data_IF_860577256263
#
_entry.id   IF_860577256263
#
_cell.length_a   1.000
_cell.length_b   1.000
_cell.length_c   1.000
_cell.angle_alpha   90.00
_cell.angle_beta   90.00
_cell.angle_gamma   90.00
#
_symmetry.space_group_name_H-M   'P 1'
#
loop_
_entity.id
_entity.type
_entity.pdbx_description
1 polymer ?
#
# COMPACT_ATOMS: atom_id res chain seq x y z
N UNK A 1 -8.25 -1.64 4.86
CA UNK A 1 -8.37 -1.10 3.34
C UNK A 1 -9.24 -2.30 3.12
N UNK A 2 -10.25 -2.00 2.65
CA UNK A 2 -11.51 -2.69 2.14
C UNK A 2 -11.24 -3.65 1.11
N UNK A 3 -11.86 -4.79 1.24
CA UNK A 3 -11.25 -6.33 -0.04
C UNK A 3 -12.07 -6.13 -1.05
N UNK A 4 -13.03 -5.02 -0.99
CA UNK A 4 -13.75 -4.83 -2.30
C UNK A 4 -12.66 -3.66 -3.18
N UNK A 5 -12.35 -2.62 -2.34
CA UNK A 5 -11.46 -1.66 -3.68
C UNK A 5 -10.15 -2.09 -3.86
N UNK A 6 -9.73 -3.16 -3.32
CA UNK A 6 -8.49 -3.82 -3.76
C UNK A 6 -8.97 -4.97 -4.87
N UNK A 7 -10.11 -5.74 -4.95
CA UNK A 7 -10.14 -6.22 -5.91
C UNK A 7 -10.82 -5.26 -7.07
N UNK A 8 -11.15 -4.14 -7.40
CA UNK A 8 -11.63 -3.32 -8.18
C UNK A 8 -10.05 -2.82 -8.62
N UNK A 9 -9.09 -2.31 -7.48
CA UNK A 9 -7.97 -2.07 -7.86
C UNK A 9 -7.11 -2.98 -8.98
N UNK A 10 -7.18 -4.20 -8.76
CA UNK A 10 -6.48 -5.39 -9.74
C UNK A 10 -7.16 -5.37 -10.94
N UNK A 11 -8.71 -5.04 -10.71
CA UNK A 11 -9.41 -5.68 -12.30
C UNK A 11 -9.13 -4.47 -13.15
N UNK A 12 -8.69 -3.27 -12.87
CA UNK A 12 -8.38 -1.89 -13.56
C UNK A 12 -6.79 -2.59 -13.92
N UNK A 13 -6.13 -2.39 -13.40
CA UNK A 13 -4.75 -2.51 -13.53
C UNK A 13 -4.55 -4.42 -14.73
N UNK A 14 -5.32 -4.68 -14.68
CA UNK A 14 -5.25 -5.90 -15.27
C UNK A 14 -5.75 -5.59 -16.67
N UNK A 15 -7.23 -4.85 -16.88
CA UNK A 15 -7.87 -4.10 -17.78
C UNK A 15 -6.88 -3.38 -18.66
N UNK A 16 -5.78 -2.32 -17.49
CA UNK A 16 -5.22 -1.30 -18.58
C UNK A 16 -3.67 -2.05 -19.25
N UNK A 17 -3.54 -3.01 -18.71
CA UNK A 17 -2.22 -4.07 -18.91
C UNK A 17 -2.80 -4.80 -20.05
N UNK A 18 -4.07 -5.05 -20.26
CA UNK A 18 -4.27 -5.97 -21.81
C UNK A 18 -4.57 -4.76 -22.70
N UNK A 19 -4.54 -3.58 -22.69
CA UNK A 19 -4.40 -2.38 -23.22
C UNK A 19 -3.40 -2.09 -24.09
N UNK A 20 -2.58 -2.32 -23.18
CA UNK A 20 -1.24 -1.66 -23.13
C UNK A 20 -0.62 -2.41 -24.90
N UNK A 21 -0.58 -3.82 -24.98
CA UNK A 21 -0.32 -4.40 -26.44
C UNK A 21 -0.55 -4.09 -28.02
N UNK A 22 -2.12 -2.57 -27.53
CA UNK A 22 -3.04 -2.80 -28.67
C UNK A 22 -2.07 -1.21 -29.06
N UNK A 23 -1.96 -0.65 -27.75
CA UNK A 23 -1.85 0.89 -27.66
C UNK A 23 -0.01 0.53 -27.99
N UNK A 24 1.06 -0.58 -27.82
CA UNK A 24 2.62 -0.40 -28.44
C UNK A 24 2.43 -0.46 -29.96
N UNK A 25 1.30 -1.84 -30.62
CA UNK A 25 1.18 -1.48 -31.95
C UNK A 25 1.22 -0.23 -32.44
N UNK A 26 -0.04 0.37 -32.22
CA UNK A 26 -0.57 2.11 -32.69
C UNK A 26 0.68 2.92 -32.78
N UNK A 27 1.69 2.62 -31.57
CA UNK A 27 2.37 3.87 -31.05
C UNK A 27 3.63 3.50 -32.35
N UNK A 28 3.91 2.27 -32.57
CA UNK A 28 4.95 1.62 -33.70
C UNK A 28 4.78 2.23 -34.83
N UNK A 29 3.18 1.91 -35.28
CA UNK A 29 2.37 2.67 -36.78
C UNK A 29 2.88 4.23 -36.61
N UNK A 30 2.52 4.87 -35.26
CA UNK A 30 2.65 6.28 -35.68
C UNK A 30 4.57 6.97 -35.62
N UNK A 31 4.98 5.84 -34.66
CA UNK A 31 6.79 6.18 -34.84
C UNK A 31 6.75 5.72 -36.64
N UNK A 32 6.62 4.99 -37.35
CA UNK A 32 6.52 4.69 -38.97
C UNK A 32 6.27 5.66 -39.73
N UNK A 33 5.19 6.61 -39.15
CA UNK A 33 4.66 7.31 -40.38
C UNK A 33 5.38 8.67 -39.85
N UNK A 34 5.52 9.57 -38.70
CA UNK A 34 6.57 9.76 -38.26
C UNK A 34 8.21 9.69 -38.67
N UNK A 35 8.71 8.73 -39.01
CA UNK A 35 9.77 8.81 -39.82
C UNK A 35 9.17 8.81 -41.24
N UNK A 36 8.29 8.42 -41.94
CA UNK A 36 8.06 8.67 -43.49
C UNK A 36 7.72 10.08 -43.71
N UNK A 37 7.35 11.02 -43.28
CA UNK A 37 7.33 12.71 -43.41
C UNK A 37 8.40 13.15 -42.83
N UNK A 38 9.19 12.51 -42.16
CA UNK A 38 11.06 12.98 -41.80
C UNK A 38 11.26 13.16 -42.94
N UNK A 39 11.40 11.79 -43.34
CA UNK A 39 12.24 11.59 -44.21
C UNK A 39 11.80 11.93 -45.65
N UNK A 40 10.79 12.48 -45.85
CA UNK A 40 10.04 12.56 -47.05
C UNK A 40 9.89 11.29 -48.26
N UNK A 41 10.05 9.70 -47.47
CA UNK A 41 9.98 8.86 -48.48
C UNK A 41 8.76 8.56 -48.56
N UNK A 42 8.22 7.76 -49.35
CA UNK A 42 6.73 7.18 -49.70
C UNK A 42 5.92 6.39 -48.19
N UNK A 43 5.35 6.93 -48.14
CA UNK A 43 4.06 5.94 -46.82
C UNK A 43 4.43 4.24 -47.40
N UNK A 44 4.66 3.49 -46.33
CA UNK A 44 4.48 1.88 -46.27
C UNK A 44 3.36 1.33 -46.57
N UNK A 45 3.04 0.98 -47.94
CA UNK A 45 1.68 0.16 -47.91
C UNK A 45 0.46 0.03 -47.07
N UNK A 46 1.14 -1.21 -46.38
CA UNK A 46 0.32 -1.68 -44.92
C UNK A 46 -0.42 0.08 -43.88
N UNK A 47 0.46 1.13 -44.06
CA UNK A 47 0.04 2.10 -43.25
C UNK A 47 -1.14 3.07 -43.80
N UNK A 48 -1.26 3.02 -45.58
CA UNK A 48 -1.94 4.23 -46.25
C UNK A 48 -3.15 3.70 -46.02
N UNK A 49 -3.68 2.51 -45.50
CA UNK A 49 -5.50 2.64 -45.07
C UNK A 49 -5.75 3.16 -43.89
N UNK A 50 -4.90 3.24 -43.06
CA UNK A 50 -5.24 3.77 -41.75
C UNK A 50 -4.37 5.18 -41.41
N UNK A 51 -3.80 5.63 -42.63
CA UNK A 51 -3.04 6.91 -42.17
C UNK A 51 -3.92 8.09 -41.88
N UNK A 52 -5.07 8.42 -42.65
CA UNK A 52 -5.84 9.41 -42.11
C UNK A 52 -6.39 9.53 -40.70
N UNK A 53 -6.72 8.13 -40.08
CA UNK A 53 -6.70 8.47 -38.73
C UNK A 53 -5.73 8.29 -37.73
N UNK A 54 -4.32 7.83 -38.42
CA UNK A 54 -3.68 8.18 -37.38
C UNK A 54 -2.71 9.39 -37.59
N UNK A 55 -3.23 10.55 -38.52
CA UNK A 55 -2.81 11.95 -38.59
C UNK A 55 -3.34 12.55 -37.78
N UNK A 56 -4.95 12.10 -37.62
CA UNK A 56 -5.80 12.88 -37.14
C UNK A 56 -5.42 12.15 -34.92
N UNK A 57 -5.72 11.30 -34.83
CA UNK A 57 -5.03 11.18 -33.78
C UNK A 57 -3.55 11.80 -33.48
N UNK A 58 -2.55 11.65 -34.19
CA UNK A 58 -1.49 12.31 -33.75
C UNK A 58 -1.75 14.06 -33.53
N UNK A 59 -2.73 14.41 -33.73
CA UNK A 59 -2.68 16.06 -34.12
C UNK A 59 -3.01 15.83 -32.39
N UNK A 60 -3.79 15.55 -31.71
CA UNK A 60 -3.89 14.98 -30.59
C UNK A 60 -3.32 14.35 -29.50
N UNK A 61 -1.81 14.27 -29.67
CA UNK A 61 -1.05 13.27 -28.83
C UNK A 61 -0.25 14.69 -27.92
N UNK A 62 -0.05 15.02 -27.10
CA UNK A 62 1.16 15.73 -26.60
C UNK A 62 2.17 15.07 -26.42
N UNK A 63 3.64 15.75 -26.02
CA UNK A 63 4.45 15.18 -25.75
C UNK A 63 4.55 13.84 -24.53
N UNK A 64 3.86 14.26 -23.56
CA UNK A 64 3.78 13.33 -22.66
C UNK A 64 2.78 11.98 -22.45
N UNK A 65 1.83 12.40 -23.90
CA UNK A 65 1.00 10.84 -24.41
C UNK A 65 1.53 10.14 -25.47
N UNK A 66 3.17 11.19 -26.13
CA UNK A 66 3.66 10.11 -27.49
C UNK A 66 4.12 8.77 -27.22
N UNK A 67 4.61 8.37 -25.68
CA UNK A 67 5.36 7.35 -25.15
C UNK A 67 4.36 6.60 -24.97
N UNK A 68 4.32 5.18 -25.14
CA UNK A 68 3.17 4.64 -24.03
C UNK A 68 4.02 4.65 -22.52
N UNK A 69 3.03 4.10 -21.73
CA UNK A 69 4.13 3.97 -20.63
C UNK A 69 4.32 2.79 -20.44
N UNK A 70 5.85 2.67 -20.04
CA UNK A 70 6.27 1.03 -19.45
C UNK A 70 5.49 0.75 -18.23
N UNK A 71 5.17 -0.75 -18.08
CA UNK A 71 4.22 -1.10 -17.27
C UNK A 71 5.34 -1.74 -15.96
N UNK A 72 6.97 -1.74 -16.52
CA UNK A 72 7.53 -2.66 -15.83
C UNK A 72 7.67 -1.97 -14.08
N UNK A 73 7.36 -0.81 -14.07
CA UNK A 73 7.50 -0.38 -12.33
C UNK A 73 6.30 0.14 -11.83
N UNK A 74 5.07 0.04 -12.66
CA UNK A 74 3.96 0.19 -12.02
C UNK A 74 3.21 0.06 -10.46
N UNK A 75 3.77 -1.09 -10.19
CA UNK A 75 3.63 -1.98 -8.74
C UNK A 75 4.28 -1.15 -7.62
N UNK A 76 5.71 -0.52 -7.55
CA UNK A 76 6.33 0.39 -7.30
C UNK A 76 6.49 1.69 -7.72
N UNK A 77 5.28 2.46 -8.12
CA UNK A 77 5.79 3.69 -8.69
C UNK A 77 5.43 4.57 -7.52
N UNK A 78 4.88 4.12 -6.26
CA UNK A 78 5.24 4.82 -5.49
C UNK A 78 6.09 5.04 -4.11
N UNK A 79 6.83 4.11 -4.54
CA UNK A 79 8.59 3.68 -3.96
C UNK A 79 9.20 5.32 -3.53
N UNK A 80 9.64 5.40 -2.32
CA UNK A 80 10.61 6.63 -1.41
C UNK A 80 9.66 7.32 -1.42
N UNK A 81 8.16 7.78 -1.38
CA UNK A 81 7.33 8.01 -0.82
C UNK A 81 6.77 7.91 1.06
N UNK A 82 6.91 6.59 0.73
CA UNK A 82 6.61 5.84 2.77
C UNK A 82 7.72 5.05 2.83
N UNK A 83 7.50 4.89 3.28
CA UNK A 83 8.88 3.81 4.20
C UNK A 83 8.21 2.60 4.17
N UNK A 84 8.90 0.95 3.59
CA UNK A 84 8.23 -0.13 3.15
C UNK A 84 8.27 -0.79 4.67
N UNK A 85 6.68 -1.24 5.23
CA UNK A 85 6.86 -1.66 6.54
C UNK A 85 6.61 -3.61 6.06
N UNK A 86 7.54 -4.28 6.27
CA UNK A 86 8.16 -5.68 5.76
C UNK A 86 7.38 -6.07 7.25
N UNK A 87 6.67 -7.38 6.79
CA UNK A 87 6.74 -8.82 7.85
C UNK A 87 7.26 -10.13 6.90
N UNK A 88 8.20 -10.38 7.99
CA UNK A 88 8.73 -11.71 7.94
C UNK A 88 8.19 -13.02 8.49
N UNK A 89 7.70 -13.82 8.03
CA UNK A 89 6.56 -14.95 8.63
C UNK A 89 7.83 -15.87 8.15
N UNK A 90 7.67 -17.23 9.05
CA UNK A 90 7.89 -18.70 8.71
C UNK A 90 7.07 -19.40 8.42
N UNK A 91 7.34 -20.65 8.04
CA UNK A 91 6.21 -21.91 7.84
C UNK A 91 5.75 -22.33 8.99
N UNK A 92 4.51 -23.43 9.21
CA UNK A 92 3.73 -23.47 10.29
C UNK A 92 4.45 -23.91 11.63
N UNK A 93 5.21 -25.21 11.15
CA UNK A 93 6.12 -25.78 12.55
C UNK A 93 7.69 -25.11 11.83
N UNK A 94 8.46 -24.18 11.93
CA UNK A 94 9.30 -24.08 11.52
C UNK A 94 10.67 -25.03 12.77
N UNK A 95 11.45 -25.51 12.34
CA UNK A 95 12.60 -25.82 12.91
C UNK A 95 13.61 -24.25 13.64
N UNK A 96 14.31 -24.85 14.62
CA UNK A 96 14.95 -24.13 15.18
C UNK A 96 15.67 -23.14 14.56
N UNK A 97 16.85 -23.56 13.36
CA UNK A 97 17.79 -22.49 12.55
C UNK A 97 17.06 -21.95 11.98
N UNK A 98 15.27 -22.13 10.95
CA UNK A 98 14.75 -21.66 10.47
C UNK A 98 14.31 -20.34 11.23
N UNK A 99 14.30 -20.79 12.60
CA UNK A 99 13.66 -18.86 13.43
C UNK A 99 14.94 -18.37 13.71
N UNK A 100 16.04 -18.84 13.36
CA UNK A 100 17.26 -17.95 13.83
C UNK A 100 17.90 -17.33 12.12
N UNK A 101 17.51 -18.09 11.13
CA UNK A 101 17.39 -17.39 9.81
C UNK A 101 16.07 -16.51 9.58
N UNK A 102 15.20 -16.74 9.68
CA UNK A 102 14.54 -15.58 10.48
C UNK A 102 14.62 -14.11 11.18
N UNK A 103 15.33 -14.26 11.77
CA UNK A 103 15.78 -13.08 12.34
C UNK A 103 16.98 -12.42 12.21
N UNK A 104 18.08 -13.40 11.32
CA UNK A 104 18.91 -12.68 10.47
C UNK A 104 18.08 -12.03 9.26
N UNK A 105 17.26 -12.25 8.58
CA UNK A 105 16.39 -11.52 7.64
C UNK A 105 16.18 -10.29 8.26
N UNK A 106 15.67 -10.27 9.84
CA UNK A 106 15.16 -9.41 10.00
C UNK A 106 16.16 -8.25 10.21
N UNK A 107 17.46 -8.32 10.62
CA UNK A 107 18.58 -7.33 10.92
C UNK A 107 18.71 -6.68 9.28
N UNK A 108 18.96 -7.52 8.13
CA UNK A 108 19.55 -6.78 7.31
C UNK A 108 18.32 -5.67 6.51
N UNK A 109 16.44 -5.84 7.09
CA UNK A 109 15.83 -4.64 6.83
C UNK A 109 15.58 -3.97 7.71
N UNK A 110 15.61 -2.19 7.74
CA UNK A 110 15.55 -1.79 8.97
C UNK A 110 13.81 -1.88 9.48
N UNK A 111 13.19 -1.57 8.71
CA UNK A 111 11.58 -1.63 8.87
C UNK A 111 11.13 -3.48 8.82
N UNK A 112 11.88 -4.32 9.00
CA UNK A 112 11.13 -5.51 9.15
C UNK A 112 10.50 -6.18 10.59
N UNK A 113 9.50 -6.41 11.02
CA UNK A 113 8.45 -7.04 12.06
C UNK A 113 8.88 -8.75 11.50
N UNK A 114 9.32 -9.64 12.46
CA UNK A 114 9.02 -11.16 12.33
C UNK A 114 7.33 -11.30 13.42
N UNK A 115 6.88 -11.97 12.59
CA UNK A 115 5.65 -12.44 13.18
C UNK A 115 5.92 -14.40 13.18
N UNK A 116 5.32 -14.61 14.65
CA UNK A 116 5.13 -16.15 14.68
C UNK A 116 4.09 -16.65 14.01
N UNK A 117 4.66 -17.55 12.87
CA UNK A 117 3.21 -18.50 12.01
C UNK A 117 1.74 -19.05 13.20
N UNK A 118 2.26 -19.59 14.19
CA UNK A 118 2.20 -20.89 14.85
C UNK A 118 0.24 -21.45 13.93
N UNK A 119 -0.63 -21.19 14.21
CA UNK A 119 -1.76 -21.74 14.08
C UNK A 119 -2.27 -20.81 12.58
N UNK A 120 -1.97 -19.56 12.04
CA UNK A 120 -2.62 -19.10 11.55
C UNK A 120 -2.96 -19.41 9.46
N UNK A 121 -3.70 -19.20 9.32
CA UNK A 121 -4.09 -19.77 8.04
C UNK A 121 -3.26 -18.77 7.06
N UNK A 122 -3.19 -18.95 5.79
CA UNK A 122 -2.69 -17.85 4.77
C UNK A 122 -3.51 -16.85 4.54
N UNK A 123 -4.76 -17.28 4.55
CA UNK A 123 -5.78 -16.17 4.36
C UNK A 123 -5.63 -14.77 5.86
N UNK A 124 -5.56 -15.65 6.82
CA UNK A 124 -5.05 -14.82 7.99
C UNK A 124 -4.22 -13.84 8.05
N UNK A 125 -2.93 -14.36 7.95
CA UNK A 125 -1.89 -13.57 7.19
C UNK A 125 -2.10 -12.70 6.14
N UNK A 126 -2.35 -12.73 5.16
CA UNK A 126 -2.38 -11.73 3.90
C UNK A 126 -3.78 -10.67 4.16
N UNK A 127 -3.99 -11.35 5.12
CA UNK A 127 -5.68 -10.26 5.47
C UNK A 127 -5.43 -10.08 6.58
N UNK A 128 -4.88 -8.84 7.29
CA UNK A 128 -5.06 -8.80 8.73
C UNK A 128 -6.29 -8.21 9.35
N UNK A 129 -6.87 -9.24 10.19
CA UNK A 129 -8.42 -9.38 10.93
C UNK A 129 -8.90 -7.76 11.23
N UNK A 130 -10.12 -7.38 11.28
CA UNK A 130 -10.29 -6.00 11.56
C UNK A 130 -9.99 -5.99 13.26
N UNK A 131 -9.91 -4.47 13.21
CA UNK A 131 -9.06 -4.17 14.62
C UNK A 131 -10.56 -4.82 16.26
N UNK A 132 -12.13 -4.98 15.23
CA UNK A 132 -12.86 -5.18 16.02
C UNK A 132 -12.86 -7.02 17.05
N UNK A 133 -12.50 -7.77 15.73
CA UNK A 133 -12.13 -9.47 16.08
C UNK A 133 -11.34 -9.52 17.53
N UNK A 134 -10.02 -8.80 16.93
CA UNK A 134 -9.22 -9.04 17.85
C UNK A 134 -9.27 -9.00 19.39
N UNK A 135 -10.57 -8.07 19.91
CA UNK A 135 -10.80 -7.72 20.90
C UNK A 135 -11.94 -8.75 21.47
N UNK A 136 -13.27 -9.56 20.57
CA UNK A 136 -13.65 -10.61 21.30
C UNK A 136 -12.61 -12.02 21.31
N UNK A 137 -11.59 -12.29 20.40
CA UNK A 137 -10.83 -13.59 20.32
C UNK A 137 -9.69 -13.17 21.86
N UNK A 138 -9.49 -12.38 22.25
CA UNK A 138 -8.18 -11.96 23.29
C UNK A 138 -9.08 -11.97 24.56
N UNK A 139 -10.65 -11.43 24.69
CA UNK A 139 -11.09 -11.56 25.53
C UNK A 139 -12.34 -12.65 25.98
N UNK A 140 -12.11 -13.54 24.97
CA UNK A 140 -13.20 -14.60 25.03
C UNK A 140 -14.76 -14.26 25.30
N UNK A 141 -15.26 -13.56 24.35
CA UNK A 141 -16.76 -12.86 24.27
C UNK A 141 -17.63 -13.59 23.34
N UNK A 142 -18.40 -14.67 24.14
CA UNK A 142 -19.23 -15.70 23.53
C UNK A 142 -20.36 -14.26 22.35
N UNK A 143 -20.64 -15.38 21.66
CA UNK A 143 -21.31 -15.27 20.34
C UNK A 143 -22.57 -14.11 20.04
N UNK A 144 -23.19 -14.35 21.45
CA UNK A 144 -24.59 -13.31 21.49
C UNK A 144 -24.28 -12.03 22.27
N UNK A 145 -22.83 -11.54 22.71
CA UNK A 145 -22.28 -10.14 23.40
C UNK A 145 -22.49 -9.06 22.07
N UNK A 146 -23.71 -8.15 22.63
CA UNK A 146 -23.39 -6.71 21.87
C UNK A 146 -21.96 -5.73 22.43
N UNK A 147 -21.19 -5.95 21.12
CA UNK A 147 -19.51 -5.08 21.89
C UNK A 147 -20.19 -3.80 21.43
N UNK A 148 -20.83 -2.93 21.89
CA UNK A 148 -20.69 -1.37 21.70
C UNK A 148 -20.75 -0.95 23.36
N UNK A 149 -19.74 -1.90 24.36
CA UNK A 149 -19.72 -1.06 25.42
C UNK A 149 -18.00 -1.70 25.64
N UNK A 150 -17.10 -2.24 24.61
CA UNK A 150 -15.77 -2.47 24.81
C UNK A 150 -14.90 -1.38 23.76
N UNK A 151 -15.02 -0.25 24.44
CA UNK A 151 -14.23 0.81 23.91
C UNK A 151 -13.63 1.51 25.73
N UNK A 152 -13.10 0.99 26.68
CA UNK A 152 -12.61 1.52 27.68
C UNK A 152 -11.99 0.70 28.41
N UNK A 153 -11.25 -0.40 27.56
CA UNK A 153 -10.10 -1.32 28.58
C UNK A 153 -8.40 -1.21 28.11
N UNK A 154 -8.27 0.59 28.22
CA UNK A 154 -7.01 0.80 28.32
C UNK A 154 -6.57 2.00 28.83
N UNK A 155 -7.38 2.30 29.89
CA UNK A 155 -7.15 3.37 31.11
C UNK A 155 -7.22 2.91 32.15
N UNK A 156 -6.30 3.16 33.04
CA UNK A 156 -5.78 2.80 34.26
C UNK A 156 -7.04 3.58 34.28
N UNK A 157 -7.95 2.75 35.63
CA UNK A 157 -9.08 3.28 36.08
C UNK A 157 -8.85 3.39 37.57
N UNK A 158 -7.75 4.16 38.61
CA UNK A 158 -8.16 4.93 39.39
C UNK A 158 -9.34 5.79 40.24
N UNK A 159 -10.07 5.38 40.24
CA UNK A 159 -11.62 6.54 40.66
C UNK A 159 -11.08 7.69 41.61
N UNK A 160 -11.39 9.05 40.77
CA UNK A 160 -11.39 9.64 41.42
C UNK A 160 -12.42 10.52 40.63
N UNK A 161 -13.97 11.15 41.70
CA UNK A 161 -14.96 11.68 40.70
C UNK A 161 -14.90 13.45 40.47
N UNK A 162 -15.00 13.95 40.23
CA UNK A 162 -15.42 15.12 39.94
C UNK A 162 -15.73 15.88 38.41
N UNK A 163 -16.88 16.05 38.26
CA UNK A 163 -17.12 17.17 36.89
C UNK A 163 -16.10 18.40 36.26
N UNK A 164 -16.00 17.73 34.80
CA UNK A 164 -15.61 19.69 34.27
C UNK A 164 -15.56 19.24 32.78
N UNK A 165 -16.22 19.65 31.77
CA UNK A 165 -15.66 20.77 30.57
C UNK A 165 -14.62 20.20 29.22
N UNK A 166 -15.09 20.01 28.35
CA UNK A 166 -14.77 19.77 26.56
C UNK A 166 -13.56 20.95 26.37
N UNK A 167 -12.59 20.71 26.50
CA UNK A 167 -11.57 22.12 26.09
C UNK A 167 -10.78 21.65 25.25
N UNK A 168 -10.99 22.12 23.69
CA UNK A 168 -10.33 21.64 22.53
C UNK A 168 -8.46 22.09 22.76
N UNK A 169 -8.06 20.79 22.67
CA UNK A 169 -6.66 21.20 22.66
C UNK A 169 -5.79 21.08 21.23
N UNK A 170 -5.60 22.49 21.53
CA UNK A 170 -4.61 22.83 20.24
C UNK A 170 -3.36 22.46 20.38
N UNK A 171 -2.69 21.86 19.25
CA UNK A 171 -0.94 21.11 19.25
C UNK A 171 -0.35 21.96 19.54
N UNK A 172 0.96 21.98 19.85
CA UNK A 172 1.91 22.83 20.12
C UNK A 172 3.02 22.11 19.39
N UNK A 173 3.75 22.84 18.71
CA UNK A 173 4.80 23.53 17.57
C UNK A 173 6.03 22.12 18.36
N UNK A 174 7.35 21.88 17.82
CA UNK A 174 8.16 20.57 18.33
C UNK A 174 9.42 22.36 18.37
N UNK A 175 9.58 22.98 19.43
CA UNK A 175 11.18 23.16 19.97
C UNK A 175 12.08 22.84 21.50
N UNK A 176 13.14 21.87 21.07
CA UNK A 176 14.20 22.22 21.91
C UNK A 176 14.16 22.03 23.25
N UNK A 177 14.81 20.85 24.06
CA UNK A 177 14.79 21.33 25.31
C UNK A 177 15.35 19.95 26.39
N UNK A 178 16.54 19.43 26.43
CA UNK A 178 17.02 18.26 26.90
C UNK A 178 16.60 17.54 27.85
N UNK A 179 16.50 15.92 28.47
CA UNK A 179 16.53 15.33 28.84
C UNK A 179 16.95 14.78 30.14
N UNK A 180 16.74 16.05 30.94
CA UNK A 180 17.18 16.00 32.62
C UNK A 180 16.76 16.76 33.72
N UNK A 181 15.13 15.89 34.23
CA UNK A 181 14.87 16.25 35.18
C UNK A 181 13.66 15.77 34.92
N UNK A 182 13.25 14.87 36.27
CA UNK A 182 11.90 14.60 36.61
C UNK A 182 12.38 13.75 38.08
N UNK A 183 12.47 14.44 38.93
CA UNK A 183 12.59 13.41 39.97
C UNK A 183 11.06 12.73 40.69
N UNK A 184 11.13 11.51 41.26
CA UNK A 184 9.96 10.42 41.76
C UNK A 184 9.97 11.64 43.18
N UNK A 185 8.47 11.97 43.01
CA UNK A 185 8.24 12.50 44.80
C UNK A 185 6.79 11.70 44.99
N UNK A 186 6.72 10.48 45.69
CA UNK A 186 5.40 9.93 46.58
C UNK A 186 4.81 10.90 47.22
N UNK A 187 3.75 11.09 47.20
CA UNK A 187 2.83 11.88 48.34
C UNK A 187 1.61 10.87 49.48
N UNK A 188 1.59 11.01 50.46
CA UNK A 188 1.42 9.83 51.65
C UNK A 188 -0.02 10.24 51.40
#
# INVERSE_FOLDING_TARGET
MSVRRNVRLRREYLYRKGLEGKERALYEHKQQLKEAIRSGKAIPTELRSVEKNLRNEMEYDDDVHEKPLNHIDDEYKNAGMFDPKIAITTSRDPSARLKQFAQEIRLIFPNAIRLNRGAHTVGDVSTPPPLRTLCRRLYGLGRGANVLHCCCCCCDCSAVGGEREVQRLHRPDPGHGDPRRARCVGES
#
